data_IF_330800851505
#
_entry.id   IF_330800851505
#
_cell.length_a   1.000
_cell.length_b   1.000
_cell.length_c   1.000
_cell.angle_alpha   90.00
_cell.angle_beta   90.00
_cell.angle_gamma   90.00
#
_symmetry.space_group_name_H-M   'P 1'
#
loop_
_entity.id
_entity.type
_entity.pdbx_description
1 polymer ?
#
# COMPACT_ATOMS: atom_id res chain seq x y z
N UNK A 1 -3.20 -1.71 -1.09
CA UNK A 1 -2.06 -1.46 -1.84
C UNK A 1 -1.99 0.06 -3.49
N UNK A 2 -3.17 -0.50 -4.14
CA UNK A 2 -3.50 0.59 -5.00
C UNK A 2 -4.36 1.98 -4.44
N UNK A 3 -4.59 1.77 -3.16
CA UNK A 3 -5.19 2.85 -2.77
C UNK A 3 -4.25 3.68 -1.22
N UNK A 4 -3.00 2.92 -1.07
CA UNK A 4 -2.20 2.75 0.23
C UNK A 4 -1.32 3.30 -0.36
N UNK A 5 -0.22 2.75 -1.41
CA UNK A 5 0.93 2.90 -1.93
C UNK A 5 1.68 2.35 -1.00
N UNK A 6 1.79 1.66 -0.15
CA UNK A 6 2.46 0.38 0.49
C UNK A 6 3.34 -0.69 0.05
N UNK A 7 4.60 -1.10 0.09
CA UNK A 7 5.38 -1.81 -0.52
C UNK A 7 4.65 -3.55 0.28
N UNK A 8 4.71 -4.19 -0.55
CA UNK A 8 4.06 -5.74 -1.00
C UNK A 8 4.85 -6.45 0.92
N UNK A 9 5.92 -5.80 0.90
CA UNK A 9 6.47 -6.84 2.43
C UNK A 9 5.95 -5.90 3.60
N UNK A 10 5.46 -4.78 3.38
CA UNK A 10 5.07 -3.75 4.08
C UNK A 10 3.68 -4.15 4.78
N UNK A 11 2.84 -4.53 3.51
CA UNK A 11 1.08 -5.32 3.40
C UNK A 11 1.47 -6.54 4.18
N UNK A 12 1.90 -7.04 3.76
CA UNK A 12 2.39 -8.49 4.18
C UNK A 12 2.63 -8.89 6.05
N UNK A 13 3.01 -7.51 6.40
CA UNK A 13 3.91 -7.29 7.59
C UNK A 13 2.25 -6.90 8.82
N UNK A 14 1.12 -6.48 8.12
CA UNK A 14 0.28 -5.62 8.72
C UNK A 14 -0.32 -6.61 9.79
N UNK A 15 -0.36 -5.87 10.87
CA UNK A 15 -1.66 -6.74 11.85
C UNK A 15 -2.76 -5.63 12.01
N UNK A 16 -3.70 -6.36 12.91
CA UNK A 16 -5.17 -5.55 13.49
C UNK A 16 -5.06 -4.53 13.85
N UNK A 17 -4.01 -4.57 14.80
CA UNK A 17 -3.48 -3.83 15.75
C UNK A 17 -2.26 -2.42 14.88
N UNK A 18 -2.08 -2.51 14.03
CA UNK A 18 -1.58 -1.40 13.15
C UNK A 18 -2.25 -0.50 12.55
N UNK A 19 -3.43 -1.07 12.54
CA UNK A 19 -4.90 0.01 12.00
C UNK A 19 -5.46 0.72 13.05
N UNK A 20 -5.83 1.87 13.01
CA UNK A 20 -6.28 3.09 14.23
C UNK A 20 -7.85 3.40 13.79
N UNK A 21 -8.86 2.72 13.80
CA UNK A 21 -9.78 2.92 12.93
C UNK A 21 -10.44 3.90 13.57
N UNK A 22 -10.30 4.43 14.57
CA UNK A 22 -11.33 5.81 15.18
C UNK A 22 -10.61 6.91 14.03
N UNK A 23 -9.23 7.04 14.18
CA UNK A 23 -8.46 8.31 13.50
C UNK A 23 -8.34 7.34 11.86
N UNK A 24 -8.91 6.27 11.20
CA UNK A 24 -8.68 5.90 10.06
C UNK A 24 -7.29 5.97 9.13
N UNK A 25 -6.29 5.01 10.28
CA UNK A 25 -5.40 5.53 10.38
C UNK A 25 -4.71 4.64 10.55
N UNK A 26 -3.48 4.04 9.30
CA UNK A 26 -2.56 2.86 9.77
C UNK A 26 -1.36 3.18 9.92
N UNK A 27 -0.55 2.20 10.72
CA UNK A 27 1.18 2.59 10.98
C UNK A 27 1.95 1.61 10.33
N UNK A 28 3.03 1.71 9.64
CA UNK A 28 3.68 1.09 8.78
C UNK A 28 5.10 1.14 9.21
N UNK A 29 5.30 -0.13 10.00
CA UNK A 29 6.71 0.23 11.03
C UNK A 29 7.59 -1.20 10.89
N UNK A 30 7.09 -1.62 9.78
CA UNK A 30 7.47 -3.48 9.64
C UNK A 30 7.76 -3.99 8.04
N UNK A 31 8.16 -4.47 7.55
CA UNK A 31 8.55 -5.43 6.47
C UNK A 31 8.81 -6.74 6.67
N UNK A 32 7.77 -7.72 5.76
CA UNK A 32 8.57 -9.06 6.11
C UNK A 32 9.12 -9.45 5.26
N UNK A 33 9.84 -9.74 5.24
CA UNK A 33 11.36 -10.32 4.52
C UNK A 33 11.18 -11.74 4.07
N UNK A 34 11.25 -12.27 2.82
CA UNK A 34 11.23 -13.78 2.67
C UNK A 34 12.82 -13.58 1.83
N UNK A 35 14.06 -14.33 2.89
CA UNK A 35 15.17 -15.07 2.08
C UNK A 35 15.21 -16.01 1.52
N UNK A 36 16.45 -16.10 0.78
CA UNK A 36 16.09 -17.13 -0.33
C UNK A 36 16.43 -18.64 0.99
N UNK A 37 16.02 -19.74 0.86
CA UNK A 37 16.10 -20.60 1.42
C UNK A 37 16.15 -20.52 3.32
N UNK A 38 15.56 -19.23 4.01
CA UNK A 38 15.51 -19.44 5.27
C UNK A 38 14.04 -19.00 5.30
N UNK A 39 13.28 -18.92 7.03
CA UNK A 39 12.58 -19.14 7.78
C UNK A 39 12.22 -17.04 7.06
N UNK A 40 10.94 -16.65 6.93
CA UNK A 40 10.54 -15.43 7.18
C UNK A 40 11.00 -14.46 8.62
N UNK A 41 11.28 -13.31 8.07
CA UNK A 41 11.55 -12.62 9.25
C UNK A 41 10.65 -11.21 9.34
N UNK A 42 10.38 -10.67 10.44
CA UNK A 42 9.87 -9.11 9.87
C UNK A 42 11.39 -8.20 10.69
N UNK A 43 11.52 -7.55 9.36
CA UNK A 43 12.12 -6.63 9.76
C UNK A 43 11.73 -5.47 9.78
N UNK A 44 12.34 -4.41 10.85
CA UNK A 44 12.15 -3.13 10.98
C UNK A 44 12.58 -2.07 9.94
N UNK A 45 12.11 -0.54 9.76
CA UNK A 45 13.12 0.06 8.50
C UNK A 45 14.21 0.75 9.71
N UNK A 46 15.47 0.54 8.26
CA UNK A 46 16.42 1.13 8.78
C UNK A 46 16.43 2.41 9.01
N UNK A 47 15.52 3.53 8.54
CA UNK A 47 15.73 4.96 8.46
C UNK A 47 14.13 5.13 9.00
N UNK A 48 14.12 6.07 9.98
CA UNK A 48 12.64 7.20 10.16
C UNK A 48 11.52 7.39 9.74
N UNK A 49 12.20 7.91 8.24
CA UNK A 49 11.19 7.87 6.98
C UNK A 49 10.27 6.90 6.63
N UNK A 50 10.64 5.11 6.76
CA UNK A 50 10.43 3.79 6.57
C UNK A 50 8.83 4.00 7.65
N UNK A 51 9.29 4.70 8.61
CA UNK A 51 8.41 4.58 9.61
C UNK A 51 7.28 5.18 9.27
N UNK A 52 6.27 5.35 9.31
CA UNK A 52 4.94 6.22 9.28
C UNK A 52 3.56 5.63 9.31
N UNK A 53 2.72 6.52 9.51
CA UNK A 53 0.90 6.83 9.38
C UNK A 53 0.76 7.41 8.74
N UNK A 54 -0.25 6.60 7.67
CA UNK A 54 -1.15 6.85 6.59
C UNK A 54 -2.53 7.37 6.98
N UNK A 55 -3.03 8.23 6.37
CA UNK A 55 -4.47 8.20 6.08
C UNK A 55 -5.03 6.99 5.34
N UNK A 56 -6.19 6.62 5.58
CA UNK A 56 -7.43 5.72 4.61
C UNK A 56 -8.24 6.34 4.25
N UNK A 57 -8.40 6.07 3.14
CA UNK A 57 -10.09 6.28 2.19
C UNK A 57 -11.07 5.54 2.72
N UNK A 58 -12.62 6.02 2.83
CA UNK A 58 -13.41 5.22 3.67
C UNK A 58 -13.66 3.73 2.68
N UNK A 59 -13.27 3.70 1.68
CA UNK A 59 -13.40 2.26 0.63
C UNK A 59 -12.56 1.57 1.31
N UNK A 60 -11.47 2.02 1.30
CA UNK A 60 -10.25 1.32 2.10
C UNK A 60 -10.18 0.42 3.27
N UNK A 61 -10.91 1.54 4.37
CA UNK A 61 -11.48 1.27 5.33
C UNK A 61 -12.65 -0.15 5.37
N UNK A 62 -13.57 -0.10 4.69
CA UNK A 62 -14.18 -0.66 4.08
C UNK A 62 -14.06 -2.04 3.90
N UNK A 63 -12.71 -2.19 3.14
CA UNK A 63 -12.21 -3.45 2.38
C UNK A 63 -11.60 -3.94 3.75
N UNK A 64 -10.68 -3.65 4.37
CA UNK A 64 -10.66 -4.01 5.77
C UNK A 64 -11.17 -4.58 6.34
N UNK A 65 -12.48 -4.09 6.86
CA UNK A 65 -13.48 -4.65 7.54
C UNK A 65 -13.99 -5.72 7.21
N UNK A 66 -14.39 -5.79 6.00
CA UNK A 66 -14.87 -7.04 5.04
C UNK A 66 -13.88 -8.28 5.17
N UNK A 67 -12.61 -7.63 4.60
CA UNK A 67 -11.47 -8.96 5.12
C UNK A 67 -11.50 -9.36 6.60
N UNK A 68 -11.74 -8.51 7.29
CA UNK A 68 -12.14 -9.06 8.89
C UNK A 68 -12.88 -10.35 9.02
N UNK A 69 -14.23 -9.83 8.70
CA UNK A 69 -15.33 -10.56 8.82
C UNK A 69 -15.12 -11.77 7.56
N UNK A 70 -14.92 -11.48 6.41
CA UNK A 70 -14.70 -12.96 5.50
C UNK A 70 -13.79 -13.49 5.89
N UNK A 71 -12.51 -13.55 6.91
CA UNK A 71 -11.41 -14.57 7.36
C UNK A 71 -12.17 -15.07 8.88
N UNK A 72 -12.65 -14.45 9.67
CA UNK A 72 -13.97 -15.22 10.27
C UNK A 72 -14.65 -15.88 9.51
N UNK A 73 -15.54 -15.64 8.41
CA UNK A 73 -16.27 -16.57 8.16
C UNK A 73 -15.60 -18.06 7.56
N UNK A 74 -14.41 -17.86 6.63
CA UNK A 74 -13.61 -18.90 6.82
C UNK A 74 -12.71 -19.95 7.64
N UNK A 75 -12.73 -19.51 8.72
CA UNK A 75 -12.29 -20.15 9.50
C UNK A 75 -13.53 -20.82 10.60
N UNK A 76 -14.35 -20.25 10.38
CA UNK A 76 -15.89 -21.17 11.36
C UNK A 76 -16.50 -22.05 10.18
N UNK A 77 -16.32 -22.02 9.28
CA UNK A 77 -16.45 -22.55 7.72
C UNK A 77 -15.62 -23.70 7.66
N UNK A 78 -14.15 -23.58 7.56
CA UNK A 78 -13.23 -24.74 7.20
C UNK A 78 -12.30 -24.98 8.42
N UNK A 79 -12.58 -26.54 9.20
CA UNK A 79 -11.66 -26.95 9.85
C UNK A 79 -10.33 -26.32 9.61
N UNK A 80 -10.02 -27.06 8.72
CA UNK A 80 -8.00 -26.55 8.40
C UNK A 80 -8.05 -25.31 8.22
N UNK A 81 -8.83 -24.52 8.57
CA UNK A 81 -8.32 -22.80 8.54
C UNK A 81 -7.90 -22.26 9.94
N UNK A 82 -6.64 -21.59 10.03
CA UNK A 82 -6.23 -21.37 11.46
C UNK A 82 -6.19 -19.83 11.42
N UNK A 83 -6.32 -18.75 12.42
CA UNK A 83 -6.04 -17.73 12.73
C UNK A 83 -4.44 -17.86 13.05
N UNK A 84 -4.05 -16.93 12.57
CA UNK A 84 -2.60 -16.11 12.68
C UNK A 84 -2.66 -16.00 14.60
N UNK A 85 -1.54 -16.63 14.59
CA UNK A 85 -1.02 -16.01 16.32
C UNK A 85 -0.93 -14.76 16.17
N UNK A 86 0.28 -14.33 15.30
CA UNK A 86 0.58 -12.77 15.19
C UNK A 86 -0.42 -11.84 14.75
N UNK A 87 -2.21 -11.95 15.07
CA UNK A 87 -2.95 -11.00 14.63
C UNK A 87 -3.07 -10.30 13.59
N UNK A 88 -2.00 -10.97 11.68
CA UNK A 88 -2.46 -10.47 11.00
C UNK A 88 -3.49 -10.24 10.14
N UNK A 89 -3.50 -9.00 9.45
CA UNK A 89 -4.13 -8.97 8.44
C UNK A 89 -4.49 -9.78 7.26
N UNK A 90 -3.20 -10.09 6.57
CA UNK A 90 -2.57 -11.44 5.39
C UNK A 90 -1.89 -12.27 5.82
N UNK A 91 -2.66 -13.82 5.21
CA UNK A 91 -2.04 -14.24 6.12
C UNK A 91 -2.29 -15.72 4.85
N UNK A 92 -1.97 -17.21 5.27
CA UNK A 92 -2.26 -18.40 4.74
C UNK A 92 -3.60 -19.09 5.50
N UNK A 93 -3.67 -19.84 4.70
CA UNK A 93 -5.28 -20.68 5.39
C UNK A 93 -4.80 -21.07 6.51
N UNK A 94 -3.76 -21.25 6.82
CA UNK A 94 -3.05 -21.96 8.20
C UNK A 94 -2.33 -20.93 9.56
N UNK A 95 -2.97 -19.84 8.66
CA UNK A 95 -2.19 -18.84 9.79
C UNK A 95 -0.90 -18.18 9.93
N UNK A 96 -0.04 -19.30 9.05
CA UNK A 96 1.08 -18.41 8.52
C UNK A 96 1.24 -17.24 7.69
N UNK A 97 2.15 -16.72 8.30
CA UNK A 97 2.95 -15.64 7.18
C UNK A 97 2.68 -15.70 5.59
N UNK A 98 1.68 -14.74 4.70
CA UNK A 98 1.65 -14.97 3.50
C UNK A 98 2.93 -14.65 2.61
N UNK A 99 3.42 -15.55 1.87
CA UNK A 99 5.02 -15.44 0.96
C UNK A 99 4.50 -14.39 -0.49
N UNK A 100 5.49 -13.70 -0.15
CA UNK A 100 5.99 -12.75 -1.39
C UNK A 100 5.94 -13.19 -2.48
N UNK A 101 6.58 -14.32 -2.98
CA UNK A 101 6.38 -14.95 -3.93
C UNK A 101 5.25 -15.20 -4.54
N UNK A 102 4.78 -15.71 -3.85
CA UNK A 102 3.12 -16.24 -3.84
C UNK A 102 1.94 -15.17 -4.43
N UNK A 103 2.39 -14.32 -4.14
CA UNK A 103 1.35 -12.92 -3.95
C UNK A 103 1.99 -12.09 -5.23
N UNK A 104 3.37 -12.27 -5.75
CA UNK A 104 3.33 -11.37 -7.18
C UNK A 104 3.01 -13.15 -7.97
N UNK A 105 3.16 -14.42 -7.87
CA UNK A 105 2.83 -15.42 -9.56
C UNK A 105 1.60 -15.17 -9.40
N UNK A 106 0.62 -15.02 -8.00
CA UNK A 106 -1.11 -14.56 -8.45
C UNK A 106 -0.88 -13.09 -8.98
N UNK A 107 -0.32 -12.39 -8.78
CA UNK A 107 -0.72 -11.21 -9.16
C UNK A 107 -0.09 -11.10 -10.97
N UNK A 108 0.62 -11.87 -11.37
CA UNK A 108 0.96 -12.12 -12.97
C UNK A 108 0.01 -12.71 -13.42
N UNK A 109 -0.34 -13.69 -12.85
CA UNK A 109 -1.79 -14.70 -13.34
C UNK A 109 -3.06 -13.67 -13.53
N UNK A 110 -2.90 -12.93 -12.58
CA UNK A 110 -4.37 -11.44 -12.76
C UNK A 110 -3.64 -11.00 -14.19
N UNK A 111 -2.91 -10.52 -13.93
CA UNK A 111 -2.79 -9.52 -15.18
C UNK A 111 -2.80 -10.14 -16.62
N UNK A 112 -2.51 -11.61 -16.49
CA UNK A 112 -2.39 -12.67 -17.84
C UNK A 112 -3.56 -12.90 -18.34
N UNK A 113 -5.11 -12.56 -17.31
CA UNK A 113 -6.23 -13.10 -16.98
C UNK A 113 -7.08 -11.53 -18.06
N UNK A 114 -5.87 -10.63 -17.36
CA UNK A 114 -7.10 -9.03 -17.53
C UNK A 114 -6.40 -8.56 -19.09
N UNK A 115 -5.90 -9.56 -19.70
CA UNK A 115 -4.97 -9.36 -20.99
C UNK A 115 -4.23 -7.82 -20.98
N UNK A 116 -3.45 -7.70 -19.49
CA UNK A 116 -2.96 -6.70 -19.12
C UNK A 116 -1.14 -6.93 -19.69
N UNK A 117 -0.24 -6.09 -19.72
CA UNK A 117 1.51 -6.57 -19.08
C UNK A 117 1.65 -7.10 -18.09
N UNK A 118 2.54 -7.94 -18.27
CA UNK A 118 2.74 -8.72 -16.57
C UNK A 118 3.48 -7.63 -16.01
N UNK A 119 2.73 -7.29 -14.90
CA UNK A 119 3.06 -6.26 -13.99
C UNK A 119 3.57 -6.89 -12.70
N UNK A 120 4.72 -6.07 -12.07
CA UNK A 120 4.73 -6.97 -10.35
C UNK A 120 4.13 -5.66 -9.73
N UNK A 121 3.38 -6.31 -8.48
CA UNK A 121 2.62 -5.44 -6.97
C UNK A 121 3.45 -3.65 -7.05
N UNK A 122 4.46 -4.06 -7.26
CA UNK A 122 5.10 -2.46 -7.15
C UNK A 122 4.56 -1.29 -8.35
N UNK A 123 3.90 -1.68 -9.57
CA UNK A 123 3.50 -0.84 -10.36
C UNK A 123 2.02 -0.23 -9.64
N UNK A 124 1.75 -0.73 -8.29
CA UNK A 124 0.33 -0.36 -7.74
C UNK A 124 0.57 0.69 -6.89
N UNK A 125 2.33 0.59 -6.25
CA UNK A 125 2.70 1.62 -5.89
C UNK A 125 2.68 2.94 -6.46
N UNK A 126 3.36 3.14 -7.53
CA UNK A 126 3.62 3.88 -8.90
C UNK A 126 2.40 4.31 -9.21
N UNK A 127 1.19 3.96 -9.64
CA UNK A 127 0.04 3.93 -9.83
C UNK A 127 -0.79 5.06 -8.67
N UNK A 128 -0.63 4.39 -7.77
CA UNK A 128 -0.69 5.40 -6.11
C UNK A 128 -0.22 6.63 -6.39
N UNK A 129 1.06 7.35 -6.49
CA UNK A 129 1.60 7.81 -6.47
C UNK A 129 0.81 9.05 -7.72
N UNK A 130 0.89 8.33 -8.81
CA UNK A 130 0.66 9.15 -10.21
C UNK A 130 -1.15 9.77 -9.81
N UNK A 131 -1.66 9.08 -9.42
CA UNK A 131 -3.18 9.06 -9.31
C UNK A 131 -3.10 10.41 -8.40
N UNK A 132 -2.49 10.51 -6.94
CA UNK A 132 -1.93 11.77 -5.86
C UNK A 132 -1.52 12.68 -6.76
N UNK A 133 -0.27 12.64 -7.38
CA UNK A 133 -0.31 13.96 -7.89
C UNK A 133 -0.88 14.35 -9.22
N UNK A 134 -1.47 13.88 -10.12
CA UNK A 134 -2.31 14.21 -10.89
C UNK A 134 -3.74 14.41 -10.26
N UNK A 135 -3.87 14.58 -8.83
CA UNK A 135 -5.03 15.12 -7.98
C UNK A 135 -4.68 16.50 -7.46
N UNK A 136 -3.61 16.76 -8.29
CA UNK A 136 -2.72 18.27 -7.63
C UNK A 136 -2.08 17.68 -6.15
N UNK A 137 -1.79 16.86 -5.53
CA UNK A 137 -1.79 16.58 -4.06
C UNK A 137 -0.13 16.60 -4.42
N UNK A 138 0.38 17.74 -3.32
CA UNK A 138 2.03 17.95 -3.17
C UNK A 138 3.22 16.84 -3.25
N UNK A 139 4.01 17.03 -3.90
CA UNK A 139 4.81 15.56 -4.44
C UNK A 139 5.72 15.15 -2.67
N UNK A 140 5.92 16.69 -2.03
CA UNK A 140 6.41 16.28 -0.68
C UNK A 140 5.61 15.42 -0.07
N UNK A 141 4.07 15.61 0.12
CA UNK A 141 3.15 14.44 0.75
C UNK A 141 2.91 12.93 -0.05
N UNK A 142 3.10 13.44 -1.19
CA UNK A 142 3.17 12.14 -1.99
C UNK A 142 4.58 10.94 -1.44
N UNK A 143 5.82 11.43 -1.29
CA UNK A 143 7.01 11.39 -0.71
C UNK A 143 7.26 10.86 0.57
N UNK A 144 6.70 11.24 1.46
CA UNK A 144 6.29 11.15 3.11
C UNK A 144 5.41 9.81 2.95
N UNK A 145 4.36 9.80 1.98
CA UNK A 145 3.19 8.90 2.56
C UNK A 145 3.58 7.60 2.01
N UNK A 146 4.38 7.43 0.71
CA UNK A 146 5.20 6.45 -0.04
C UNK A 146 6.21 5.77 1.09
N UNK A 147 7.09 6.91 2.27
CA UNK A 147 8.21 6.28 3.16
C UNK A 147 9.18 6.22 1.92
N UNK A 148 9.54 7.58 1.27
CA UNK A 148 10.55 7.16 0.50
C UNK A 148 11.77 8.36 1.25
N UNK A 149 12.85 8.15 1.48
CA UNK A 149 14.00 8.79 2.31
C UNK A 149 14.52 10.07 0.89
N UNK A 150 14.62 9.76 0.03
CA UNK A 150 14.80 10.57 -0.88
C UNK A 150 13.83 11.15 -1.75
N UNK A 151 13.35 12.48 -2.12
CA UNK A 151 12.70 12.84 -2.58
C UNK A 151 12.56 12.60 -4.10
N UNK A 152 14.26 12.77 -4.57
CA UNK A 152 14.19 12.79 -6.25
C UNK A 152 13.76 11.43 -6.25
N UNK A 153 13.75 10.47 -5.78
CA UNK A 153 13.38 9.34 -6.27
C UNK A 153 11.58 8.91 -6.65
N UNK A 154 11.07 10.11 -6.15
CA UNK A 154 9.54 10.35 -6.20
C UNK A 154 9.51 11.05 -7.55
N UNK A 155 10.23 12.19 -7.37
CA UNK A 155 10.45 13.20 -8.11
C UNK A 155 10.84 12.89 -10.32
N UNK A 156 11.74 11.82 -9.95
CA UNK A 156 12.39 11.57 -11.32
C UNK A 156 11.54 10.60 -11.68
N UNK A 157 10.53 10.00 -10.78
CA UNK A 157 9.94 8.76 -11.57
C UNK A 157 8.58 9.29 -12.41
N UNK A 158 8.55 10.76 -12.08
CA UNK A 158 7.01 11.17 -12.08
C UNK A 158 7.60 12.37 -13.00
N UNK A 159 8.39 12.66 -13.48
CA UNK A 159 8.35 13.81 -14.57
C UNK A 159 8.05 14.06 -15.79
N UNK A 160 6.77 13.16 -16.09
CA UNK A 160 5.74 12.88 -16.68
C UNK A 160 4.45 13.61 -16.45
N UNK A 161 4.25 13.57 -15.20
CA UNK A 161 3.27 14.27 -14.73
C UNK A 161 3.16 16.03 -14.27
N UNK A 162 4.64 16.16 -14.47
CA UNK A 162 4.36 18.13 -14.13
C UNK A 162 3.85 18.36 -15.14
N UNK A 163 4.13 18.30 -16.93
CA UNK A 163 3.22 19.05 -17.82
C UNK A 163 1.36 19.68 -17.48
N UNK A 164 0.79 18.57 -16.38
CA UNK A 164 -0.23 18.37 -16.51
C UNK A 164 -0.52 19.70 -15.45
N UNK A 165 0.44 19.06 -13.88
CA UNK A 165 0.01 19.97 -12.78
C UNK A 165 0.62 21.58 -13.20
N UNK A 166 0.91 21.97 -14.13
CA UNK A 166 1.96 23.01 -14.09
C UNK A 166 0.86 23.73 -14.63
N UNK A 167 0.00 23.07 -16.09
CA UNK A 167 -1.43 23.63 -16.17
C UNK A 167 -2.70 24.03 -15.20
N UNK A 168 -2.65 23.41 -14.06
CA UNK A 168 -3.66 22.92 -13.00
C UNK A 168 -2.72 24.29 -12.17
N UNK A 169 -1.74 24.31 -11.60
CA UNK A 169 -1.15 25.60 -10.73
C UNK A 169 -1.56 26.78 -11.18
N UNK A 170 -0.96 27.36 -12.69
CA UNK A 170 -1.48 27.84 -12.88
C UNK A 170 -3.00 28.51 -13.22
N UNK A 171 -3.94 27.43 -13.26
CA UNK A 171 -5.24 27.99 -12.81
C UNK A 171 -5.68 27.87 -11.41
N UNK A 172 -4.98 27.34 -11.03
CA UNK A 172 -5.43 27.56 -9.55
C UNK A 172 -4.93 29.18 -8.84
N UNK A 173 -3.90 29.48 -9.15
CA UNK A 173 -3.09 30.88 -8.77
C UNK A 173 -4.14 32.16 -9.35
N UNK A 174 -4.63 31.96 -11.00
CA UNK A 174 -5.35 32.64 -11.22
C UNK A 174 -7.02 32.64 -10.99
N UNK A 175 -7.50 31.44 -9.97
CA UNK A 175 -8.40 32.04 -9.72
C UNK A 175 -8.16 32.94 -8.14
N UNK A 176 -7.02 32.60 -7.84
CA UNK A 176 -7.11 32.61 -6.42
C UNK A 176 -6.72 34.13 -6.60
N UNK A 177 -6.32 34.50 -7.41
CA UNK A 177 -6.27 36.22 -7.75
C UNK A 177 -7.31 37.01 -8.34
N UNK A 178 -8.17 36.34 -9.01
CA UNK A 178 -9.44 36.81 -9.84
C UNK A 178 -10.44 36.64 -8.11
N UNK A 179 -10.82 35.70 -7.21
CA UNK A 179 -11.38 35.91 -6.05
C UNK A 179 -10.89 36.55 -5.03
N UNK A 180 -9.78 37.51 -4.93
CA UNK A 180 -9.34 38.10 -4.23
C UNK A 180 -9.41 39.67 -4.51
#
# INVERSE_FOLDING_TARGET
MARTGIRIGEALALRWNDLDEANKSLTINKTLVYPLNSSPYISTPKSKQSDRTIKLDNTTMKLLKQQQTNREEIHYLHKNYRRSKDNLIFYQHDGRWLRTNVVRDYFKEVCKRANLPVLSPHALRHTHAVHLLEAGVQIKYVSERLGHANMNVTADTYLHVTEKIEDDALSLYENYIQDS
#
